data_IF_386676718221
#
_entry.id   IF_386676718221
#
_cell.length_a   1.000
_cell.length_b   1.000
_cell.length_c   1.000
_cell.angle_alpha   90.00
_cell.angle_beta   90.00
_cell.angle_gamma   90.00
#
_symmetry.space_group_name_H-M   'P 1'
#
loop_
_entity.id
_entity.type
_entity.pdbx_description
1 polymer ?
#
# COMPACT_ATOMS: atom_id res chain seq x y z
N UNK A 1 24.06 -0.07 18.90
CA UNK A 1 23.39 -0.08 17.35
C UNK A 1 21.96 0.38 17.58
N UNK A 2 21.84 1.60 17.49
CA UNK A 2 20.39 2.17 17.33
C UNK A 2 19.67 1.96 16.51
N UNK A 3 18.63 1.02 16.96
CA UNK A 3 17.33 1.14 16.08
C UNK A 3 16.83 2.76 16.07
N UNK A 4 16.96 2.97 15.35
CA UNK A 4 15.75 4.27 14.68
C UNK A 4 14.06 3.37 15.00
N UNK A 5 13.84 2.95 16.02
CA UNK A 5 12.50 2.69 16.07
C UNK A 5 11.54 4.08 15.76
N UNK A 6 10.45 3.52 14.86
CA UNK A 6 9.14 4.07 14.42
C UNK A 6 8.44 4.22 16.30
N UNK A 7 8.43 5.66 16.31
CA UNK A 7 8.90 6.06 17.78
C UNK A 7 7.30 6.43 17.99
N UNK A 8 6.70 6.59 16.54
CA UNK A 8 4.69 6.91 17.54
C UNK A 8 4.31 6.61 15.80
N UNK A 9 2.86 6.44 15.51
CA UNK A 9 2.09 6.79 14.08
C UNK A 9 2.62 7.92 13.42
N UNK A 10 2.72 9.21 14.19
CA UNK A 10 2.83 9.98 13.86
C UNK A 10 4.93 10.11 14.04
N UNK A 11 5.17 9.36 12.60
CA UNK A 11 6.97 9.48 12.37
C UNK A 11 7.31 10.61 12.72
N UNK A 12 8.57 10.60 13.72
CA UNK A 12 9.32 11.80 14.14
C UNK A 12 10.85 12.29 13.41
N UNK A 13 10.66 11.36 12.32
CA UNK A 13 12.06 11.35 11.27
C UNK A 13 11.23 12.13 10.49
N UNK A 14 12.63 13.00 10.06
CA UNK A 14 12.42 14.20 8.40
C UNK A 14 12.39 12.86 7.23
N UNK A 15 11.41 13.02 6.49
CA UNK A 15 11.56 11.86 5.29
C UNK A 15 10.99 12.85 3.82
N UNK A 16 11.91 12.68 3.05
CA UNK A 16 11.51 12.62 1.80
C UNK A 16 12.09 12.16 0.47
N UNK A 17 11.24 11.71 -0.33
CA UNK A 17 11.33 10.39 -0.93
C UNK A 17 10.45 10.59 -2.49
N UNK A 18 10.89 10.03 -3.64
CA UNK A 18 9.95 9.75 -4.36
C UNK A 18 10.02 8.23 -4.36
N UNK A 19 9.00 7.45 -4.95
CA UNK A 19 8.73 6.22 -5.35
C UNK A 19 7.74 5.81 -6.87
N UNK A 20 8.33 5.16 -7.29
CA UNK A 20 7.71 4.94 -8.84
C UNK A 20 7.54 3.06 -8.90
N UNK A 21 6.66 2.40 -8.61
CA UNK A 21 6.30 1.07 -9.55
C UNK A 21 5.42 1.03 -10.59
N UNK A 22 6.55 0.31 -11.05
CA UNK A 22 4.83 -0.67 -12.49
C UNK A 22 4.95 -2.16 -12.40
N UNK A 23 3.99 -2.66 -12.21
CA UNK A 23 3.84 -4.00 -12.60
C UNK A 23 2.98 -4.56 -14.30
N UNK A 24 3.68 -5.37 -15.22
CA UNK A 24 3.27 -5.53 -16.46
C UNK A 24 3.19 -7.29 -16.40
N UNK A 25 2.25 -7.81 -16.78
CA UNK A 25 1.58 -8.72 -16.71
C UNK A 25 2.11 -9.46 -17.92
N UNK A 26 2.43 -10.69 -18.62
CA UNK A 26 3.02 -10.85 -19.58
C UNK A 26 1.69 -11.87 -20.25
N UNK A 27 0.92 -12.19 -19.67
CA UNK A 27 -0.13 -12.68 -20.24
C UNK A 27 -1.30 -12.02 -20.20
N UNK A 28 -2.22 -12.49 -20.93
CA UNK A 28 -3.73 -11.27 -20.39
C UNK A 28 -3.66 -9.93 -20.71
N UNK A 29 -4.72 -8.92 -20.22
CA UNK A 29 -5.14 -7.49 -20.39
C UNK A 29 -5.30 -7.64 -18.83
N UNK A 30 -4.75 -7.20 -18.08
CA UNK A 30 -5.12 -6.69 -16.40
C UNK A 30 -4.90 -5.16 -16.45
N UNK A 31 -5.57 -4.89 -15.08
CA UNK A 31 -5.87 -3.59 -15.11
C UNK A 31 -4.54 -2.81 -15.10
N UNK A 32 -4.27 -1.26 -15.50
CA UNK A 32 -3.05 -0.60 -15.07
C UNK A 32 -2.51 -0.71 -13.20
N UNK A 33 -1.47 -1.46 -13.17
CA UNK A 33 -0.90 -1.65 -11.95
C UNK A 33 0.40 -1.16 -11.71
N UNK A 34 0.27 0.16 -11.31
CA UNK A 34 1.60 1.08 -11.30
C UNK A 34 1.16 2.55 -10.08
N UNK A 35 2.05 2.82 -9.95
CA UNK A 35 1.89 4.45 -8.89
C UNK A 35 3.00 5.19 -9.07
N UNK A 36 3.35 6.46 -8.93
CA UNK A 36 4.15 7.60 -8.96
C UNK A 36 3.91 8.10 -7.74
N UNK A 37 4.85 8.27 -6.47
CA UNK A 37 4.52 9.09 -5.36
C UNK A 37 5.34 10.09 -5.09
N UNK A 38 5.56 10.92 -4.59
CA UNK A 38 6.29 12.12 -4.05
C UNK A 38 5.61 11.81 -2.12
N UNK A 39 7.09 11.56 -1.41
CA UNK A 39 6.64 11.80 -0.38
C UNK A 39 7.52 12.48 0.79
N UNK A 40 6.75 13.60 1.82
CA UNK A 40 7.09 14.21 2.81
C UNK A 40 7.02 14.01 4.12
N UNK A 41 7.49 13.97 5.24
CA UNK A 41 7.38 13.84 6.15
C UNK A 41 7.93 14.85 6.85
N UNK A 42 7.25 16.21 7.49
CA UNK A 42 8.19 17.26 8.05
C UNK A 42 7.92 17.26 9.65
N UNK A 43 8.80 16.95 10.93
CA UNK A 43 8.68 16.81 11.97
C UNK A 43 8.98 18.36 12.33
N UNK A 44 8.18 18.76 13.19
CA UNK A 44 8.51 20.62 13.58
C UNK A 44 8.09 21.48 12.94
N UNK A 45 6.97 21.07 12.01
CA UNK A 45 6.93 21.92 11.02
C UNK A 45 6.17 23.60 11.66
N UNK A 46 6.64 24.62 10.85
CA UNK A 46 6.50 26.20 11.71
C UNK A 46 7.01 26.47 13.32
N UNK A 47 8.40 25.73 13.16
CA UNK A 47 9.27 25.78 13.94
C UNK A 47 8.49 25.23 15.71
N UNK A 48 7.63 24.47 15.87
CA UNK A 48 6.55 23.80 16.96
C UNK A 48 7.04 22.87 16.79
N UNK A 49 7.68 22.28 17.82
CA UNK A 49 8.19 20.62 17.58
C UNK A 49 7.02 19.69 18.37
N UNK A 50 5.97 19.86 18.38
CA UNK A 50 4.94 19.06 18.89
C UNK A 50 4.10 19.00 16.89
N UNK A 51 4.27 19.55 16.63
CA UNK A 51 3.40 19.41 14.75
C UNK A 51 4.28 18.66 13.92
N UNK A 52 3.98 17.92 13.10
CA UNK A 52 4.67 17.00 12.19
C UNK A 52 3.79 16.88 10.93
N UNK A 53 3.85 17.80 9.96
CA UNK A 53 3.32 17.35 8.63
C UNK A 53 3.82 16.12 7.86
N UNK A 54 2.69 15.36 7.37
CA UNK A 54 2.79 14.69 6.73
C UNK A 54 2.10 14.53 5.15
N UNK A 55 2.73 14.60 3.74
CA UNK A 55 2.44 14.23 2.56
C UNK A 55 3.00 13.49 1.86
N UNK A 56 1.77 12.34 1.24
CA UNK A 56 2.31 11.32 0.14
C UNK A 56 1.13 12.68 -1.64
N UNK A 57 2.02 12.59 -2.66
CA UNK A 57 1.30 12.91 -3.67
C UNK A 57 1.29 12.49 -4.65
N UNK A 58 0.05 11.86 -5.21
CA UNK A 58 0.35 10.79 -6.60
C UNK A 58 -0.33 11.61 -8.15
N UNK A 59 -0.04 11.13 -8.75
CA UNK A 59 -0.72 11.86 -9.85
C UNK A 59 -2.25 11.96 -10.10
N UNK A 60 -2.86 11.48 -9.61
CA UNK A 60 -4.58 10.56 -9.36
C UNK A 60 -4.78 10.83 -7.71
N UNK A 61 -3.68 11.17 -6.72
CA UNK A 61 -4.33 10.56 -5.48
C UNK A 61 -3.46 11.50 -4.20
N UNK A 62 -3.71 12.15 -3.41
CA UNK A 62 -3.51 12.76 -2.58
C UNK A 62 -3.74 12.29 -1.24
N UNK A 63 -2.82 12.26 -0.32
CA UNK A 63 -2.52 11.84 1.28
C UNK A 63 -2.09 12.70 1.76
N UNK A 64 -2.64 13.63 2.88
CA UNK A 64 -1.61 14.57 3.89
C UNK A 64 -2.62 14.37 5.77
N UNK A 65 -1.66 14.41 6.30
CA UNK A 65 -2.10 14.11 7.84
C UNK A 65 -0.70 15.93 8.59
N UNK A 66 -2.08 16.41 9.64
CA UNK A 66 -1.44 16.96 10.31
C UNK A 66 -1.52 16.38 11.53
N UNK A 67 -0.01 15.69 12.21
CA UNK A 67 0.23 15.16 13.34
C UNK A 67 0.26 16.39 14.86
N UNK A 68 -0.55 16.30 15.58
CA UNK A 68 0.01 16.91 16.98
C UNK A 68 0.45 16.71 18.22
N UNK A 69 1.23 16.17 18.68
CA UNK A 69 2.12 15.83 19.48
C UNK A 69 1.22 16.07 21.17
N UNK A 70 1.37 15.22 21.72
CA UNK A 70 0.51 15.11 23.48
C UNK A 70 -0.47 16.09 23.77
N UNK A 71 -1.04 16.55 22.49
CA UNK A 71 -2.36 17.23 22.87
C UNK A 71 -3.41 17.02 23.33
N UNK A 72 -3.49 15.48 23.11
CA UNK A 72 -4.72 14.58 23.81
C UNK A 72 -4.16 14.06 25.79
N UNK A 73 -3.23 14.69 25.91
CA UNK A 73 -2.56 14.08 27.38
C UNK A 73 -0.96 13.46 27.01
N UNK A 74 -0.34 13.08 27.88
CA UNK A 74 0.70 12.54 27.83
C UNK A 74 1.25 11.52 26.52
N UNK A 75 2.13 10.81 25.36
CA UNK A 75 1.62 9.64 25.17
C UNK A 75 0.34 9.97 24.12
N UNK A 76 -0.05 10.73 23.44
CA UNK A 76 -1.87 10.95 23.08
C UNK A 76 -1.62 11.77 21.86
N UNK A 77 -1.36 11.28 21.07
CA UNK A 77 -1.04 12.38 19.62
C UNK A 77 -2.52 12.09 18.81
N UNK A 78 -2.84 13.49 18.11
CA UNK A 78 -4.06 13.53 17.07
C UNK A 78 -3.61 13.99 15.95
N UNK A 79 -4.12 13.42 15.06
CA UNK A 79 -4.01 13.75 13.34
C UNK A 79 -5.05 13.99 12.41
N UNK A 80 -5.11 14.95 12.18
CA UNK A 80 -6.08 15.31 11.12
C UNK A 80 -5.59 14.94 9.64
N UNK A 81 -6.34 14.40 9.08
CA UNK A 81 -6.06 14.05 7.25
C UNK A 81 -6.92 14.42 6.28
N UNK A 82 -6.96 14.67 5.29
CA UNK A 82 -7.35 15.09 4.10
C UNK A 82 -6.81 13.55 2.80
N UNK A 83 -7.59 13.06 2.29
CA UNK A 83 -7.59 11.95 1.08
C UNK A 83 -8.08 12.27 -0.16
N UNK A 84 -7.91 12.22 -0.90
CA UNK A 84 -8.69 12.40 -2.60
C UNK A 84 -7.82 12.17 -3.66
N UNK A 85 -8.84 12.61 -4.98
CA UNK A 85 -7.77 12.61 -5.86
C UNK A 85 -8.68 11.72 -6.85
N UNK A 86 -8.55 12.03 -8.30
CA UNK A 86 -9.05 11.54 -9.86
C UNK A 86 -8.41 10.19 -9.72
N UNK A 87 -9.59 9.32 -10.10
CA UNK A 87 -9.64 7.52 -10.12
C UNK A 87 -9.09 6.99 -8.97
N UNK A 88 -9.12 7.52 -7.76
CA UNK A 88 -8.50 7.12 -6.47
C UNK A 88 -9.65 5.82 -6.39
N UNK A 89 -10.96 5.71 -6.52
CA UNK A 89 -11.77 5.29 -6.49
C UNK A 89 -12.27 4.01 -7.12
N UNK A 90 -11.59 4.06 -8.54
CA UNK A 90 -11.83 3.00 -9.38
C UNK A 90 -11.68 1.70 -9.56
N UNK A 91 -12.92 1.47 -9.69
CA UNK A 91 -13.15 -0.14 -9.56
C UNK A 91 -12.75 -1.41 -11.02
N UNK A 92 -12.08 -2.13 -11.06
CA UNK A 92 -11.84 -3.01 -11.98
C UNK A 92 -12.21 -4.57 -11.23
N UNK A 93 -13.15 -4.88 -12.50
CA UNK A 93 -14.02 -6.34 -12.04
C UNK A 93 -13.07 -7.08 -12.80
N UNK A 94 -12.46 -8.25 -11.33
CA UNK A 94 -11.82 -9.11 -12.09
C UNK A 94 -12.60 -10.44 -11.56
N UNK A 95 -12.89 -11.42 -12.51
CA UNK A 95 -13.49 -13.13 -12.53
C UNK A 95 -12.80 -13.67 -13.38
N UNK A 96 -12.31 -14.86 -12.69
CA UNK A 96 -11.29 -16.00 -13.25
C UNK A 96 -10.46 -15.64 -13.89
N UNK A 97 -9.27 -14.65 -13.72
CA UNK A 97 -8.25 -14.17 -14.39
C UNK A 97 -8.35 -13.97 -15.22
N UNK A 98 -9.92 -12.85 -15.64
CA UNK A 98 -9.80 -12.07 -16.57
C UNK A 98 -10.56 -10.11 -15.59
N UNK A 99 -9.76 -9.51 -16.61
CA UNK A 99 -9.91 -8.10 -16.46
C UNK A 99 -11.58 -8.12 -17.20
N UNK A 100 -12.45 -7.48 -16.64
CA UNK A 100 -14.11 -7.57 -17.30
C UNK A 100 -14.26 -6.09 -17.34
N UNK A 101 -13.44 -5.41 -18.48
CA UNK A 101 -13.85 -3.81 -18.63
C UNK A 101 -15.46 -3.09 -18.68
N UNK A 102 -15.97 -4.37 -19.26
CA UNK A 102 -17.87 -3.74 -19.32
C UNK A 102 -18.18 -3.62 -17.99
N UNK A 103 -17.45 -3.79 -16.68
CA UNK A 103 -18.02 -3.65 -15.44
C UNK A 103 -17.23 -3.28 -14.95
N UNK A 104 -16.30 -2.66 -15.54
CA UNK A 104 -15.58 -1.73 -14.63
C UNK A 104 -15.42 -0.11 -14.74
N UNK A 105 -15.07 0.76 -13.88
CA UNK A 105 -15.75 2.19 -13.68
C UNK A 105 -14.82 3.14 -13.19
N UNK A 106 -14.89 3.76 -13.35
CA UNK A 106 -13.85 5.18 -12.56
C UNK A 106 -14.63 6.00 -11.61
N UNK A 107 -13.99 5.80 -10.23
CA UNK A 107 -14.40 6.80 -9.18
C UNK A 107 -13.44 7.72 -9.03
N UNK A 108 -13.70 9.02 -8.57
CA UNK A 108 -13.40 10.10 -7.91
C UNK A 108 -13.93 9.80 -6.93
N UNK A 109 -12.73 9.96 -5.61
CA UNK A 109 -12.64 10.26 -4.17
C UNK A 109 -12.10 11.53 -3.25
N UNK A 110 -12.67 11.75 -2.38
CA UNK A 110 -11.84 12.67 -1.19
C UNK A 110 -12.73 12.43 -0.14
N UNK A 111 -11.83 12.24 1.07
CA UNK A 111 -12.42 12.51 2.38
C UNK A 111 -11.35 13.45 3.76
N UNK A 112 -11.83 12.90 4.41
CA UNK A 112 -11.37 13.48 5.88
C UNK A 112 -11.38 13.11 7.12
N UNK A 113 -10.07 12.51 7.59
CA UNK A 113 -9.77 11.78 8.71
C UNK A 113 -9.71 12.53 10.67
N UNK A 114 -10.04 12.25 11.48
CA UNK A 114 -9.49 12.34 12.53
C UNK A 114 -9.35 11.13 13.32
N UNK A 115 -7.57 10.90 13.74
CA UNK A 115 -6.57 10.00 14.42
C UNK A 115 -6.60 10.60 16.04
N UNK A 116 -6.44 9.33 16.34
CA UNK A 116 -6.23 9.38 17.81
C UNK A 116 -5.01 8.70 17.69
N UNK A 117 -3.82 8.80 18.37
CA UNK A 117 -2.57 7.78 18.66
C UNK A 117 -2.24 7.30 20.02
N UNK A 118 -2.58 6.42 20.91
CA UNK A 118 -1.72 6.28 22.01
C UNK A 118 -0.30 5.65 22.34
N UNK A 119 0.42 5.49 22.91
CA UNK A 119 1.38 5.03 23.38
C UNK A 119 1.45 4.44 24.54
N UNK A 120 1.30 3.46 24.68
CA UNK A 120 1.35 2.46 26.64
C UNK A 120 2.92 2.32 26.95
N UNK A 121 4.10 2.12 26.10
CA UNK A 121 5.52 2.10 26.98
C UNK A 121 6.32 3.23 25.72
N UNK A 122 6.02 4.25 26.05
CA UNK A 122 7.28 5.75 25.32
C UNK A 122 8.52 5.21 26.06
N UNK A 123 8.82 4.48 26.88
CA UNK A 123 10.48 4.48 27.02
C UNK A 123 11.08 3.23 26.20
N UNK A 124 10.19 1.93 25.82
CA UNK A 124 10.49 1.01 25.30
C UNK A 124 11.06 1.11 23.37
N UNK A 125 11.90 0.40 23.09
CA UNK A 125 12.67 0.62 22.09
C UNK A 125 11.08 0.23 21.11
N UNK A 126 10.36 -0.48 21.19
CA UNK A 126 9.38 -1.46 20.24
C UNK A 126 8.28 -0.45 21.00
N UNK A 127 8.00 -0.12 20.31
CA UNK A 127 6.39 1.15 20.33
C UNK A 127 5.28 0.04 20.52
N UNK A 128 4.29 0.20 21.47
CA UNK A 128 3.02 -0.33 21.32
C UNK A 128 1.99 0.67 21.60
N UNK A 129 1.12 0.59 20.34
CA UNK A 129 0.40 1.84 19.86
C UNK A 129 -1.35 1.38 20.03
N UNK A 130 -2.33 1.99 20.62
CA UNK A 130 -3.53 2.24 20.26
C UNK A 130 -3.85 2.97 19.16
N UNK A 131 -4.85 3.00 18.25
CA UNK A 131 -5.10 3.74 17.21
C UNK A 131 -6.53 3.67 17.06
N UNK A 132 -7.13 4.61 16.81
CA UNK A 132 -8.34 4.71 16.29
C UNK A 132 -8.29 6.08 15.38
N UNK A 133 -9.35 5.87 14.20
CA UNK A 133 -9.64 6.29 13.52
C UNK A 133 -10.80 6.39 12.58
N UNK A 134 -11.52 8.15 12.80
CA UNK A 134 -12.66 8.75 12.20
C UNK A 134 -12.71 8.70 10.96
N UNK A 135 -13.45 8.89 9.78
CA UNK A 135 -12.64 9.15 8.37
C UNK A 135 -14.82 9.19 7.23
N UNK A 136 -14.54 10.39 7.17
CA UNK A 136 -15.64 10.54 6.12
C UNK A 136 -15.14 10.51 4.88
N UNK A 137 -15.70 10.05 3.63
CA UNK A 137 -15.09 9.72 2.25
C UNK A 137 -16.20 9.55 1.63
N UNK A 138 -16.35 10.38 0.61
CA UNK A 138 -16.79 10.77 -0.65
C UNK A 138 -16.86 9.92 -2.05
N UNK A 139 -17.34 9.22 -2.43
CA UNK A 139 -16.75 8.50 -3.56
C UNK A 139 -17.98 9.02 -5.14
N UNK A 140 -17.47 9.89 -6.24
CA UNK A 140 -18.56 9.59 -7.24
C UNK A 140 -17.83 9.09 -8.19
N UNK A 141 -18.68 7.89 -8.77
CA UNK A 141 -18.72 6.99 -10.01
C UNK A 141 -19.24 7.61 -11.13
N UNK A 142 -17.93 7.21 -12.54
CA UNK A 142 -18.67 7.39 -13.91
C UNK A 142 -18.32 6.55 -14.57
N UNK A 143 -18.54 6.15 -15.66
CA UNK A 143 -18.29 5.12 -17.09
C UNK A 143 -16.76 5.08 -17.51
N UNK A 144 -16.26 4.64 -17.56
CA UNK A 144 -15.31 4.36 -18.55
C UNK A 144 -15.63 4.05 -20.37
N UNK A 145 -15.27 4.92 -21.20
CA UNK A 145 -15.14 4.46 -22.41
C UNK A 145 -15.71 2.47 -22.68
N UNK A 146 -14.88 1.70 -21.72
CA UNK A 146 -14.89 0.64 -21.92
C UNK A 146 -16.35 -0.15 -21.11
N UNK A 147 -17.10 0.49 -20.56
CA UNK A 147 -18.03 0.18 -19.05
C UNK A 147 -19.44 -0.09 -20.17
N UNK A 148 -20.07 -1.25 -20.22
CA UNK A 148 -21.17 -1.43 -21.15
C UNK A 148 -22.29 -0.80 -20.76
N UNK A 149 -22.70 -0.29 -22.02
CA UNK A 149 -23.92 0.79 -22.14
C UNK A 149 -25.40 -0.03 -21.04
N UNK A 150 -25.34 -0.71 -21.12
CA UNK A 150 -26.47 -1.37 -19.79
C UNK A 150 -26.06 -1.93 -18.39
N UNK A 151 -24.49 -1.97 -18.46
CA UNK A 151 -24.12 -1.64 -16.95
C UNK A 151 -24.29 -1.25 -16.33
N UNK A 152 -25.63 -0.84 -15.09
CA UNK A 152 -25.71 0.27 -14.19
C UNK A 152 -24.37 0.32 -12.98
N UNK A 153 -24.07 2.06 -13.22
CA UNK A 153 -22.91 2.14 -12.11
C UNK A 153 -23.79 2.16 -10.65
N UNK A 154 -23.33 1.67 -9.41
CA UNK A 154 -23.42 2.39 -8.24
C UNK A 154 -23.49 4.23 -8.04
N UNK A 155 -24.43 4.20 -7.60
CA UNK A 155 -24.69 5.47 -7.14
C UNK A 155 -23.65 6.51 -6.05
N UNK A 156 -23.27 7.22 -6.49
CA UNK A 156 -22.61 8.08 -5.26
C UNK A 156 -22.34 7.54 -3.95
N UNK A 157 -21.66 7.12 -3.19
CA UNK A 157 -21.09 6.82 -1.72
C UNK A 157 -21.10 8.03 -1.09
N UNK A 158 -21.09 7.97 -0.06
CA UNK A 158 -21.02 8.40 1.28
C UNK A 158 -20.64 7.49 2.01
N UNK A 159 -19.02 7.50 2.90
CA UNK A 159 -18.52 6.04 3.44
C UNK A 159 -18.40 7.05 4.62
N UNK A 160 -18.79 6.21 5.93
CA UNK A 160 -18.18 6.85 7.11
C UNK A 160 -17.17 5.36 7.83
N UNK A 161 -16.14 5.81 7.69
CA UNK A 161 -15.12 4.46 8.21
C UNK A 161 -14.68 4.77 10.00
N UNK A 162 -14.99 3.45 10.71
CA UNK A 162 -13.70 3.89 12.18
C UNK A 162 -13.20 2.54 12.22
N UNK A 163 -11.77 2.98 12.35
CA UNK A 163 -10.78 2.03 12.16
C UNK A 163 -10.08 2.30 13.68
N UNK A 164 -10.00 0.66 14.36
CA UNK A 164 -9.27 0.79 15.35
C UNK A 164 -8.18 -0.44 15.59
N UNK A 165 -6.98 -0.34 16.01
CA UNK A 165 -6.30 -1.02 16.29
C UNK A 165 -5.41 -1.30 17.45
N UNK A 166 -4.65 -1.99 17.60
CA UNK A 166 -3.04 -2.43 18.51
C UNK A 166 -2.30 -2.67 17.56
N UNK A 167 -1.30 -2.31 17.51
CA UNK A 167 0.29 -2.30 17.14
C UNK A 167 1.44 -2.45 17.83
N UNK A 168 2.13 -3.22 17.27
CA UNK A 168 3.15 -3.29 18.20
C UNK A 168 4.67 -3.01 17.18
N UNK A 169 5.41 -2.13 16.98
CA UNK A 169 6.59 -1.86 16.46
C UNK A 169 5.78 -1.31 15.33
N UNK A 170 6.48 -2.02 14.35
CA UNK A 170 5.85 -0.63 12.24
C UNK A 170 6.61 -1.01 11.34
N UNK A 171 6.61 -0.73 10.37
CA UNK A 171 7.85 -0.37 9.09
C UNK A 171 7.88 0.96 8.60
N UNK A 172 9.12 1.57 8.41
CA UNK A 172 9.09 2.61 7.73
C UNK A 172 8.84 2.02 6.63
N UNK A 173 7.91 3.64 5.72
CA UNK A 173 7.58 3.59 4.55
C UNK A 173 8.75 3.81 3.16
N UNK A 174 9.80 3.06 3.56
CA UNK A 174 10.76 2.52 2.67
C UNK A 174 10.63 1.22 2.00
N UNK A 175 11.27 0.97 0.62
CA UNK A 175 10.94 -0.06 -0.32
C UNK A 175 11.70 -1.14 0.87
N UNK A 176 12.80 -0.96 1.41
CA UNK A 176 13.91 -1.98 1.65
C UNK A 176 14.19 -1.32 3.40
N UNK A 177 13.10 -1.71 4.51
CA UNK A 177 13.94 -1.11 5.38
C UNK A 177 14.84 -2.10 5.76
N UNK A 178 15.90 -1.69 7.01
CA UNK A 178 16.71 -2.53 7.32
C UNK A 178 16.26 -3.38 8.53
N UNK A 179 15.62 -2.74 9.23
CA UNK A 179 14.29 -3.47 10.36
C UNK A 179 13.50 -3.26 10.50
N UNK A 180 12.16 -3.83 10.58
CA UNK A 180 10.98 -3.90 10.32
C UNK A 180 10.57 -5.25 11.23
N UNK A 181 9.66 -4.94 12.74
CA UNK A 181 9.15 -5.83 13.63
C UNK A 181 7.86 -5.13 13.48
N UNK A 182 6.67 -6.05 13.01
CA UNK A 182 5.57 -5.65 13.46
C UNK A 182 4.55 -6.54 14.17
N UNK A 183 3.76 -6.58 15.30
CA UNK A 183 2.30 -7.33 15.40
C UNK A 183 1.03 -6.59 15.72
N UNK A 184 0.15 -7.07 14.97
CA UNK A 184 -0.87 -5.56 14.84
C UNK A 184 -2.28 -6.17 14.68
N UNK A 185 -3.29 -5.84 15.29
CA UNK A 185 -4.63 -6.65 15.40
C UNK A 185 -5.22 -4.98 14.83
N UNK A 186 -6.52 -5.28 14.18
CA UNK A 186 -6.99 -4.54 13.49
C UNK A 186 -8.08 -4.35 13.24
N UNK A 187 -9.68 -3.89 13.38
CA UNK A 187 -10.96 -3.50 13.23
C UNK A 187 -11.18 -2.14 12.65
N UNK A 188 -11.95 -2.57 11.60
CA UNK A 188 -12.37 -1.48 10.50
C UNK A 188 -14.19 -1.05 10.34
N UNK A 189 -14.92 -0.66 10.62
CA UNK A 189 -16.27 -0.46 10.12
C UNK A 189 -16.53 0.28 8.95
N UNK A 190 -16.81 0.56 8.08
CA UNK A 190 -17.19 0.92 7.17
C UNK A 190 -18.96 1.03 7.06
N UNK A 191 -19.62 1.99 7.04
CA UNK A 191 -20.80 2.84 6.91
C UNK A 191 -21.21 3.78 5.72
N UNK A 192 -22.66 2.94 4.67
CA UNK A 192 -22.92 4.01 4.22
C UNK A 192 -23.97 4.52 3.75
N UNK A 193 -23.79 5.98 3.47
CA UNK A 193 -25.29 6.23 3.06
C UNK A 193 -25.91 6.01 1.92
N UNK A 194 -27.41 5.83 2.16
CA UNK A 194 -28.37 5.01 1.13
C UNK A 194 -27.93 4.40 -0.07
N UNK A 195 -27.05 3.31 0.18
CA UNK A 195 -26.54 2.45 -0.91
C UNK A 195 -27.27 1.53 -1.52
N UNK A 196 -27.30 1.53 -2.92
CA UNK A 196 -28.40 1.19 -3.90
C UNK A 196 -27.28 -0.07 -4.35
N UNK A 197 -28.11 -0.94 -5.12
CA UNK A 197 -28.10 -1.42 -6.07
C UNK A 197 -27.27 -1.58 -7.29
N UNK A 198 -26.20 -1.91 -7.99
CA UNK A 198 -26.00 -1.98 -9.24
C UNK A 198 -25.89 -3.22 -10.11
N UNK A 199 -24.84 -2.80 -11.19
CA UNK A 199 -24.77 -3.89 -12.34
C UNK A 199 -25.42 -4.47 -12.94
N UNK A 200 -25.85 -5.23 -13.99
CA UNK A 200 -26.79 -5.68 -15.02
C UNK A 200 -28.44 -5.95 -14.27
N UNK A 201 -29.21 -5.07 -14.07
CA UNK A 201 -30.35 -5.26 -13.59
C UNK A 201 -30.60 -5.44 -11.82
N UNK A 202 -29.60 -4.59 -11.03
CA UNK A 202 -29.26 -4.33 -9.88
C UNK A 202 -28.39 -5.95 -9.69
N UNK A 203 -28.11 -6.53 -10.10
CA UNK A 203 -27.44 -8.22 -9.78
C UNK A 203 -26.14 -7.77 -8.68
N UNK A 204 -26.07 -6.67 -8.09
CA UNK A 204 -25.05 -6.47 -7.05
C UNK A 204 -25.32 -5.59 -6.01
N UNK A 205 -25.39 -5.97 -4.96
CA UNK A 205 -25.89 -5.24 -3.43
C UNK A 205 -24.40 -4.51 -2.98
N UNK A 206 -24.66 -3.22 -2.69
CA UNK A 206 -23.84 -2.68 -2.08
C UNK A 206 -24.22 -2.54 -0.24
N UNK A 207 -23.50 -2.94 0.59
CA UNK A 207 -24.24 -3.29 2.21
C UNK A 207 -23.94 -1.46 2.47
N UNK A 208 -25.26 -1.54 3.27
CA UNK A 208 -24.89 -0.31 4.42
C UNK A 208 -23.84 0.03 5.21
N UNK A 209 -23.31 -1.47 5.83
CA UNK A 209 -22.64 -1.97 6.80
C UNK A 209 -21.66 -3.01 6.62
N UNK A 210 -20.20 -2.64 6.54
CA UNK A 210 -19.30 -3.77 6.46
C UNK A 210 -18.16 -3.68 7.39
N UNK A 211 -18.15 -5.06 7.86
CA UNK A 211 -16.54 -5.13 9.09
C UNK A 211 -15.91 -5.70 8.45
N UNK A 212 -14.44 -5.24 8.47
CA UNK A 212 -13.50 -6.00 8.27
C UNK A 212 -12.05 -6.02 9.58
N UNK A 213 -11.52 -7.42 9.90
CA UNK A 213 -10.61 -7.95 11.28
C UNK A 213 -9.60 -7.99 10.21
N UNK A 214 -8.26 -7.86 10.28
CA UNK A 214 -7.07 -8.07 10.14
C UNK A 214 -6.19 -8.27 11.40
N UNK A 215 -5.42 -9.27 11.00
CA UNK A 215 -3.61 -9.04 12.30
C UNK A 215 -3.11 -9.13 11.00
N UNK A 216 -1.59 -8.63 11.60
CA UNK A 216 -0.11 -8.78 10.52
C UNK A 216 0.89 -9.22 11.46
N UNK A 217 1.93 -10.24 11.08
CA UNK A 217 2.95 -10.19 11.71
C UNK A 217 3.49 -9.76 10.62
N UNK A 218 5.02 -9.42 11.14
CA UNK A 218 6.08 -8.92 9.89
C UNK A 218 7.06 -8.70 10.61
N UNK A 219 8.38 -9.70 10.23
CA UNK A 219 9.73 -9.43 10.45
C UNK A 219 10.13 -8.67 9.12
N UNK A 220 11.36 -7.96 9.12
CA UNK A 220 11.87 -7.79 8.19
C UNK A 220 13.48 -7.71 9.10
N UNK A 221 14.71 -8.02 8.33
CA UNK A 221 16.00 -7.84 9.08
C UNK A 221 17.04 -8.11 7.93
N UNK A 222 17.95 -6.95 7.96
CA UNK A 222 19.37 -7.34 7.25
C UNK A 222 20.55 -7.54 8.26
N UNK A 223 21.20 -8.29 7.65
CA UNK A 223 22.22 -8.48 8.89
C UNK A 223 23.32 -7.59 8.42
N UNK A 224 24.12 -6.95 9.27
CA UNK A 224 25.02 -6.04 9.54
C UNK A 224 26.26 -5.96 8.69
N UNK A 225 27.14 -6.98 8.45
CA UNK A 225 27.85 -7.60 8.09
C UNK A 225 27.70 -7.78 6.31
N UNK A 226 26.86 -8.78 6.06
CA UNK A 226 26.79 -9.28 4.79
C UNK A 226 25.95 -8.66 4.05
N UNK A 227 25.26 -8.03 4.55
CA UNK A 227 23.61 -7.25 4.20
C UNK A 227 22.55 -8.06 3.29
N UNK A 228 22.68 -9.75 3.52
CA UNK A 228 21.90 -10.04 3.20
C UNK A 228 20.69 -9.49 4.00
N UNK A 229 19.49 -9.95 2.92
CA UNK A 229 17.78 -8.99 3.73
C UNK A 229 17.18 -10.19 3.36
N UNK A 230 16.07 -10.64 4.94
CA UNK A 230 15.17 -11.59 4.73
C UNK A 230 13.71 -10.87 5.43
N UNK A 231 12.46 -11.06 4.78
CA UNK A 231 11.37 -10.24 5.55
C UNK A 231 10.53 -12.20 5.38
N UNK A 232 9.57 -12.13 6.89
CA UNK A 232 8.35 -12.56 6.77
C UNK A 232 7.40 -12.21 7.14
N UNK A 233 5.90 -12.50 6.62
CA UNK A 233 5.16 -11.41 7.10
C UNK A 233 3.62 -12.65 6.99
N UNK A 234 2.46 -12.57 7.35
CA UNK A 234 1.74 -13.26 8.11
C UNK A 234 0.34 -12.24 8.24
N UNK A 235 -0.34 -12.09 7.10
CA UNK A 235 -1.70 -11.73 6.83
C UNK A 235 -2.69 -12.48 7.47
N UNK A 236 -3.71 -12.65 7.96
CA UNK A 236 -4.71 -12.87 8.57
C UNK A 236 -6.46 -11.97 8.47
N UNK A 237 -7.25 -12.12 6.92
CA UNK A 237 -8.04 -11.23 7.73
C UNK A 237 -9.74 -11.91 7.32
N UNK A 238 -10.59 -11.50 8.09
CA UNK A 238 -12.13 -11.95 7.81
C UNK A 238 -12.81 -10.71 7.97
N UNK A 239 -13.78 -10.71 6.96
CA UNK A 239 -14.99 -10.08 6.76
C UNK A 239 -16.36 -9.88 7.13
N UNK A 240 -17.12 -9.32 7.49
CA UNK A 240 -18.94 -9.49 7.64
C UNK A 240 -19.62 -8.49 6.99
N UNK A 241 -20.69 -8.90 5.95
CA UNK A 241 -20.90 -8.56 4.88
C UNK A 241 -20.59 -7.43 3.85
N UNK A 242 -19.15 -7.88 3.66
CA UNK A 242 -18.35 -7.37 2.67
C UNK A 242 -19.17 -7.78 1.33
N UNK A 243 -18.87 -6.65 0.40
CA UNK A 243 -19.27 -6.34 -1.10
C UNK A 243 -18.31 -6.29 -1.81
N UNK A 244 -18.75 -6.26 -2.86
CA UNK A 244 -17.44 -6.14 -4.22
C UNK A 244 -16.16 -4.50 -4.24
N UNK A 245 -16.86 -3.70 -3.31
CA UNK A 245 -16.35 -2.26 -3.35
C UNK A 245 -15.68 -2.49 -1.78
N UNK A 246 -15.97 -3.45 -0.98
CA UNK A 246 -14.99 -3.65 0.69
C UNK A 246 -14.51 -4.32 0.87
N UNK A 247 -14.49 -5.78 0.36
CA UNK A 247 -14.28 -6.79 0.46
C UNK A 247 -12.68 -7.16 0.15
N UNK A 248 -11.78 -7.82 0.86
CA UNK A 248 -10.11 -7.94 0.71
C UNK A 248 -9.98 -8.25 -0.70
N UNK A 249 -8.98 -7.53 -1.07
CA UNK A 249 -8.35 -7.60 -2.58
C UNK A 249 -7.06 -7.94 -2.63
N UNK A 250 -6.77 -8.89 -3.30
CA UNK A 250 -4.76 -9.51 -2.82
C UNK A 250 -4.36 -9.50 -4.91
N UNK A 251 -3.51 -9.70 -4.90
CA UNK A 251 -3.00 -9.84 -6.12
C UNK A 251 -1.50 -8.71 -6.65
N UNK A 252 -0.70 -9.23 -7.34
CA UNK A 252 0.13 -7.70 -8.33
C UNK A 252 1.74 -8.42 -7.35
N UNK A 253 2.60 -7.71 -8.06
CA UNK A 253 3.79 -8.13 -7.53
C UNK A 253 4.47 -6.94 -6.61
N UNK A 254 3.89 -5.69 -6.92
CA UNK A 254 4.79 -4.96 -6.11
C UNK A 254 3.70 -4.25 -4.92
N UNK A 255 4.56 -3.92 -3.99
CA UNK A 255 4.02 -3.53 -2.46
C UNK A 255 3.43 -2.20 -3.27
N UNK A 256 2.15 -1.84 -3.32
CA UNK A 256 1.52 -0.82 -3.30
C UNK A 256 1.71 0.20 -2.48
N UNK A 257 0.96 1.56 -2.43
CA UNK A 257 1.57 2.63 -1.20
C UNK A 257 0.51 2.07 -0.71
N UNK A 258 0.16 0.64 -0.30
CA UNK A 258 -1.22 0.35 1.17
C UNK A 258 -0.18 -0.18 1.92
N UNK A 259 -1.31 0.51 3.48
CA UNK A 259 -0.40 0.05 4.42
C UNK A 259 -0.35 -1.30 4.44
N UNK A 260 -1.18 -2.18 4.16
CA UNK A 260 -1.33 -3.79 4.64
C UNK A 260 -1.24 -4.03 2.93
N UNK A 261 -0.22 -4.50 2.48
CA UNK A 261 -0.35 -4.76 0.83
C UNK A 261 -0.46 -6.28 1.20
N UNK A 262 -1.60 -6.84 -0.01
CA UNK A 262 -1.43 -8.16 -0.23
C UNK A 262 -1.30 -8.85 -1.80
N UNK A 263 0.05 -8.75 -1.73
CA UNK A 263 0.82 -9.15 -2.52
C UNK A 263 0.99 -10.53 -3.32
N UNK A 264 0.36 -11.67 -4.21
CA UNK A 264 1.25 -12.42 -4.84
C UNK A 264 1.41 -12.38 -6.18
N UNK A 265 2.75 -12.71 -6.20
CA UNK A 265 3.10 -12.53 -7.73
C UNK A 265 2.80 -13.16 -8.62
N UNK A 266 2.82 -12.77 -10.02
CA UNK A 266 2.44 -13.24 -10.72
C UNK A 266 1.02 -13.35 -11.06
N UNK A 267 0.17 -12.74 -10.60
CA UNK A 267 -1.28 -12.01 -10.47
C UNK A 267 -1.43 -10.89 -10.86
N UNK A 268 -2.67 -10.79 -11.48
CA UNK A 268 -2.72 -9.33 -11.57
C UNK A 268 -3.37 -8.55 -10.22
N UNK A 269 -2.94 -7.08 -10.37
CA UNK A 269 -2.98 -5.95 -9.07
C UNK A 269 -4.77 -6.69 -8.88
N UNK A 270 -4.74 -6.81 -7.40
CA UNK A 270 -6.17 -7.06 -7.06
C UNK A 270 -7.10 -8.01 -8.05
N UNK A 271 -6.50 -9.38 -8.57
CA UNK A 271 -7.18 -10.05 -8.75
C UNK A 271 -8.12 -11.26 -8.31
N UNK A 272 -7.55 -11.26 -6.66
CA UNK A 272 -8.74 -12.38 -5.87
C UNK A 272 -9.23 -11.12 -4.92
N UNK A 273 -10.33 -11.64 -4.84
CA UNK A 273 -12.09 -10.51 -3.75
C UNK A 273 -11.94 -11.65 -2.72
N UNK A 274 -11.77 -11.67 -1.60
CA UNK A 274 -12.02 -12.50 -0.83
C UNK A 274 -12.65 -12.13 0.75
N UNK A 275 -13.93 -12.72 1.10
CA UNK A 275 -14.17 -12.37 2.31
C UNK A 275 -13.16 -12.65 3.57
N UNK A 276 -12.61 -13.67 3.20
CA UNK A 276 -11.57 -14.35 4.40
C UNK A 276 -10.25 -14.64 3.98
N UNK A 277 -9.05 -14.84 4.56
CA UNK A 277 -7.78 -14.98 4.18
C UNK A 277 -7.11 -15.28 4.85
N UNK A 278 -5.52 -16.24 4.80
CA UNK A 278 -4.38 -16.37 5.04
C UNK A 278 -3.36 -16.46 4.22
N UNK A 279 -2.64 -15.13 4.24
CA UNK A 279 -1.52 -14.67 3.45
C UNK A 279 0.05 -15.27 4.36
N UNK A 280 0.74 -15.63 3.40
CA UNK A 280 2.30 -16.02 3.90
C UNK A 280 3.06 -15.13 2.75
N UNK A 281 3.93 -14.23 3.32
CA UNK A 281 4.86 -13.45 1.98
C UNK A 281 6.14 -13.75 2.71
N UNK A 282 7.14 -14.04 1.55
CA UNK A 282 8.32 -14.07 2.33
C UNK A 282 9.46 -13.09 1.40
N UNK A 283 10.35 -12.84 1.63
CA UNK A 283 11.69 -12.54 0.40
C UNK A 283 12.80 -12.53 1.46
N UNK A 284 13.89 -12.72 -0.12
CA UNK A 284 15.41 -13.12 0.89
C UNK A 284 15.84 -12.17 -0.14
N UNK A 285 16.61 -11.72 0.26
CA UNK A 285 18.11 -10.46 -0.85
C UNK A 285 19.54 -10.84 -0.31
N UNK A 286 20.22 -11.45 -1.82
CA UNK A 286 21.70 -11.57 -1.37
C UNK A 286 22.46 -10.77 -2.06
N UNK A 287 23.95 -9.64 -1.71
CA UNK A 287 24.53 -8.70 -2.17
C UNK A 287 25.25 -9.85 -3.33
N UNK A 288 25.79 -9.04 -4.77
CA UNK A 288 26.10 -10.02 -5.61
C UNK A 288 27.53 -9.32 -5.61
N UNK A 289 28.22 -8.50 -5.13
CA UNK A 289 29.32 -7.59 -5.06
C UNK A 289 29.74 -6.63 -3.61
N UNK A 290 31.16 -6.77 -3.86
CA UNK A 290 31.86 -6.41 -2.28
C UNK A 290 31.25 -5.13 -2.33
N UNK A 291 31.19 -3.99 -2.71
CA UNK A 291 30.64 -2.62 -2.23
C UNK A 291 29.28 -3.00 -1.94
N UNK A 292 28.44 -3.93 -2.23
CA UNK A 292 27.33 -4.08 -2.20
C UNK A 292 25.76 -3.17 -2.46
N UNK A 293 25.81 -3.05 -3.79
CA UNK A 293 25.37 -1.99 -5.28
C UNK A 293 24.42 -3.33 -5.48
N UNK A 294 25.11 -3.77 -5.65
CA UNK A 294 23.92 -5.51 -6.37
C UNK A 294 23.26 -6.51 -5.49
N UNK A 295 22.06 -6.42 -5.83
CA UNK A 295 21.49 -7.38 -4.53
C UNK A 295 20.93 -8.39 -5.97
N UNK A 296 20.42 -10.11 -5.50
CA UNK A 296 19.89 -11.05 -6.26
C UNK A 296 18.62 -10.89 -5.16
N UNK A 297 17.47 -10.93 -5.72
CA UNK A 297 16.09 -10.44 -4.66
C UNK A 297 15.48 -12.25 -5.08
N UNK A 298 14.59 -12.75 -4.04
CA UNK A 298 13.69 -13.67 -4.27
C UNK A 298 12.18 -12.99 -2.90
N UNK A 299 11.41 -13.49 -3.78
CA UNK A 299 10.03 -13.77 -2.88
C UNK A 299 9.31 -14.70 -3.45
N UNK A 300 8.04 -14.87 -2.74
CA UNK A 300 6.74 -16.14 -2.62
C UNK A 300 6.09 -15.06 -1.79
N UNK A 301 4.58 -15.54 -2.38
CA UNK A 301 3.22 -14.85 -1.50
C UNK A 301 2.57 -16.04 -2.16
N UNK A 302 1.95 -16.75 -0.40
CA UNK A 302 0.95 -18.24 -0.79
C UNK A 302 -0.25 -17.26 0.26
N UNK A 303 -1.46 -17.64 -0.44
CA UNK A 303 -2.91 -17.29 0.20
C UNK A 303 -3.61 -18.53 -0.21
N UNK A 304 -4.52 -18.99 0.92
CA UNK A 304 -5.84 -19.55 1.76
C UNK A 304 -6.85 -18.35 1.45
N UNK A 305 -7.85 -18.49 0.44
CA UNK A 305 -8.76 -18.26 0.37
C UNK A 305 -10.22 -18.11 0.23
N UNK A 306 -10.77 -17.85 1.25
CA UNK A 306 -12.92 -17.84 1.07
C UNK A 306 -13.28 -16.73 0.46
N UNK A 307 -13.91 -17.06 -1.03
CA UNK A 307 -13.79 -15.84 -1.78
C UNK A 307 -14.98 -15.21 -1.91
N UNK A 308 -15.53 -13.76 -2.15
CA UNK A 308 -16.79 -13.24 -2.00
C UNK A 308 -17.63 -14.27 -3.28
N UNK A 309 -19.07 -14.26 -2.58
CA UNK A 309 -20.16 -14.96 -3.78
C UNK A 309 -20.11 -14.27 -4.82
N UNK A 310 -19.92 -15.19 -6.04
CA UNK A 310 -19.92 -15.00 -7.39
C UNK A 310 -18.68 -14.51 -7.93
N UNK A 311 -17.58 -14.46 -6.98
CA UNK A 311 -16.22 -14.28 -7.55
C UNK A 311 -14.95 -15.69 -7.43
N UNK A 312 -15.76 -16.84 -7.28
CA UNK A 312 -15.47 -18.09 -6.99
C UNK A 312 -14.26 -18.11 -8.27
N UNK A 313 -12.72 -18.62 -8.08
CA UNK A 313 -12.05 -19.92 -9.00
C UNK A 313 -11.96 -20.70 -8.50
N UNK A 314 -11.70 -21.55 -9.30
CA UNK A 314 -10.77 -23.13 -9.15
C UNK A 314 -9.78 -22.99 -8.17
N UNK A 315 -10.11 -23.82 -6.95
CA UNK A 315 -9.31 -23.70 -5.46
C UNK A 315 -9.34 -22.58 -5.26
N UNK A 316 -8.45 -23.05 -3.44
CA UNK A 316 -9.03 -21.79 -2.48
C UNK A 316 -7.03 -21.58 -2.13
N UNK A 317 -6.34 -22.45 -2.79
CA UNK A 317 -4.37 -21.89 -2.75
C UNK A 317 -4.31 -20.90 -3.67
N UNK A 318 -3.04 -19.97 -3.55
CA UNK A 318 -2.93 -19.18 -4.54
C UNK A 318 -1.38 -18.63 -4.38
N UNK A 319 -0.68 -19.09 -5.28
CA UNK A 319 0.67 -19.17 -4.46
C UNK A 319 1.65 -18.38 -5.87
N UNK A 320 2.09 -17.52 -5.89
CA UNK A 320 3.52 -17.06 -6.78
C UNK A 320 4.89 -17.03 -6.17
N UNK A 321 5.62 -16.93 -6.92
CA UNK A 321 7.16 -16.68 -6.82
C UNK A 321 7.61 -15.77 -7.74
N UNK A 322 8.99 -14.97 -6.82
CA UNK A 322 9.18 -14.19 -8.05
C UNK A 322 10.63 -13.85 -7.35
N UNK A 323 11.78 -13.08 -8.16
CA UNK A 323 12.90 -13.21 -7.99
C UNK A 323 12.90 -11.57 -8.80
N UNK A 324 14.05 -11.24 -8.98
CA UNK A 324 14.67 -10.28 -9.43
C UNK A 324 16.30 -9.69 -9.58
N UNK A 325 17.01 -8.34 -9.83
CA UNK A 325 17.81 -7.57 -9.64
C UNK A 325 17.42 -6.21 -8.69
N UNK A 326 18.07 -6.02 -8.05
CA UNK A 326 17.97 -4.98 -7.39
C UNK A 326 19.39 -4.20 -7.88
N UNK A 327 19.55 -2.89 -7.79
CA UNK A 327 20.77 -1.84 -7.45
C UNK A 327 20.54 -0.85 -6.33
N UNK A 328 21.91 -0.60 -5.52
CA UNK A 328 21.84 0.44 -4.57
C UNK A 328 22.66 1.26 -5.23
N UNK A 329 22.43 2.38 -5.18
CA UNK A 329 23.54 3.33 -5.82
C UNK A 329 24.64 3.57 -4.16
N UNK A 330 26.01 4.22 -4.72
CA UNK A 330 26.93 4.52 -3.28
C UNK A 330 26.82 5.05 -2.24
N UNK A 331 25.35 6.18 -2.59
CA UNK A 331 25.72 6.96 -1.45
C UNK A 331 24.32 6.59 -1.34
N UNK A 332 23.59 5.05 -1.67
CA UNK A 332 22.04 5.07 -0.92
C UNK A 332 21.06 5.72 -1.35
N UNK A 333 20.83 6.49 -1.88
CA UNK A 333 19.98 7.52 -2.34
C UNK A 333 19.33 7.04 -3.79
N UNK A 334 19.70 6.17 -4.15
CA UNK A 334 18.61 5.60 -5.31
C UNK A 334 18.45 3.91 -5.13
N UNK A 335 17.21 3.31 -5.81
CA UNK A 335 17.31 1.92 -5.33
C UNK A 335 16.46 1.73 -6.53
N UNK A 336 16.86 1.16 -7.25
CA UNK A 336 16.21 0.47 -8.61
C UNK A 336 15.90 -1.02 -8.69
N UNK A 337 15.04 -1.93 -8.55
CA UNK A 337 14.63 -3.59 -8.93
C UNK A 337 13.57 -3.70 -9.66
N UNK A 338 14.42 -4.51 -10.85
CA UNK A 338 13.42 -5.35 -11.77
C UNK A 338 13.43 -6.69 -11.41
N UNK A 339 11.78 -6.92 -11.58
CA UNK A 339 11.61 -8.30 -11.18
C UNK A 339 10.84 -8.68 -11.95
N UNK A 340 10.74 -10.16 -11.33
CA UNK A 340 9.80 -11.29 -12.51
C UNK A 340 8.80 -12.12 -11.78
N UNK A 341 7.88 -12.21 -11.74
CA UNK A 341 6.69 -13.13 -10.99
C UNK A 341 6.00 -14.36 -11.65
N UNK A 342 5.97 -15.69 -11.05
CA UNK A 342 5.17 -16.78 -11.32
C UNK A 342 3.84 -16.94 -10.88
N UNK A 343 2.68 -17.28 -11.31
CA UNK A 343 1.65 -17.39 -10.43
C UNK A 343 1.22 -18.54 -10.91
N UNK A 344 1.41 -19.89 -9.97
CA UNK A 344 1.36 -21.19 -9.90
C UNK A 344 -0.05 -21.53 -10.40
N UNK A 345 -1.07 -20.66 -9.86
CA UNK A 345 -2.62 -21.29 -10.16
C UNK A 345 -3.55 -20.04 -10.55
N UNK A 346 -2.81 -18.77 -10.98
CA UNK A 346 -3.24 -18.03 -11.53
C UNK A 346 -3.92 -18.01 -13.36
N UNK A 347 -5.61 -18.06 -13.40
CA UNK A 347 -6.12 -18.48 -14.60
C UNK A 347 -6.16 -17.38 -15.45
N UNK A 348 -5.30 -17.81 -16.81
CA UNK A 348 -5.28 -17.41 -18.30
C UNK A 348 -5.79 -17.72 -18.80
N UNK A 349 -6.28 -16.87 -20.31
CA UNK A 349 -6.71 -17.57 -21.54
C UNK A 349 -5.82 -19.02 -21.93
N UNK A 350 -5.08 -18.82 -21.65
CA UNK A 350 -3.49 -20.21 -22.04
C UNK A 350 -3.76 -21.37 -21.20
N UNK A 351 -4.83 -21.16 -20.08
CA UNK A 351 -4.70 -22.19 -18.49
C UNK A 351 -3.88 -21.52 -17.96
N UNK A 352 -3.52 -22.35 -16.56
CA UNK A 352 -3.11 -21.70 -15.63
C UNK A 352 -1.53 -21.95 -15.85
N UNK A 353 -1.39 -20.69 -14.88
CA UNK A 353 0.12 -20.29 -14.83
C UNK A 353 0.15 -18.98 -15.10
N UNK A 354 0.87 -17.84 -14.77
CA UNK A 354 0.66 -16.61 -15.11
C UNK A 354 1.96 -16.18 -14.87
N UNK A 355 2.77 -14.99 -15.41
CA UNK A 355 3.70 -14.29 -15.91
C UNK A 355 3.64 -12.91 -15.39
N UNK A 356 4.54 -11.97 -14.66
CA UNK A 356 4.64 -10.62 -14.42
C UNK A 356 6.19 -10.39 -14.09
N UNK A 357 6.14 -8.87 -14.90
CA UNK A 357 7.86 -8.43 -14.73
C UNK A 357 7.06 -6.87 -13.62
N UNK A 358 8.09 -6.53 -13.17
CA UNK A 358 7.57 -4.99 -12.11
C UNK A 358 9.23 -4.81 -12.12
N UNK A 359 9.32 -3.11 -12.13
CA UNK A 359 9.74 -2.03 -11.70
C UNK A 359 9.71 -1.03 -10.48
N UNK A 360 10.62 -1.38 -9.62
CA UNK A 360 10.34 -0.79 -8.49
C UNK A 360 11.46 0.65 -8.22
N UNK A 361 11.35 1.55 -8.24
CA UNK A 361 12.29 2.97 -7.70
C UNK A 361 12.14 3.63 -6.66
N UNK A 362 13.32 4.11 -6.19
CA UNK A 362 13.26 4.94 -4.80
C UNK A 362 13.71 5.88 -5.22
N UNK A 363 13.76 6.92 -5.03
CA UNK A 363 14.59 7.85 -4.86
C UNK A 363 14.59 8.90 -3.02
N UNK A 364 15.84 8.53 -2.30
CA UNK A 364 15.41 9.32 -1.19
C UNK A 364 16.31 10.81 -1.10
N UNK A 365 15.80 11.60 -1.15
CA UNK A 365 16.45 13.43 -1.15
C UNK A 365 16.91 13.67 0.28
N UNK A 366 17.15 13.22 1.41
CA UNK A 366 17.62 13.13 2.66
C UNK A 366 18.73 12.41 2.91
N UNK A 367 19.05 11.31 1.83
CA UNK A 367 20.74 10.81 1.45
C UNK A 367 21.23 11.45 0.35
N UNK A 368 20.68 11.88 -0.60
CA UNK A 368 20.32 12.59 -2.06
C UNK A 368 20.64 13.90 -0.95
N UNK A 369 21.21 15.16 -1.95
CA UNK A 369 20.97 16.57 -1.62
C UNK A 369 19.74 16.84 -2.44
N UNK A 370 18.83 17.31 -1.67
CA UNK A 370 17.51 17.72 -1.84
C UNK A 370 17.49 18.27 -3.61
N UNK A 371 16.63 17.67 -3.99
CA UNK A 371 16.44 18.66 -6.05
C UNK A 371 16.05 20.20 -5.55
N UNK A 372 15.59 20.05 -4.44
CA UNK A 372 14.84 21.76 -4.09
C UNK A 372 14.71 22.08 -2.87
N UNK A 373 15.97 23.02 -3.10
CA UNK A 373 16.65 23.38 -1.39
C UNK A 373 15.19 25.06 -1.31
N UNK A 374 14.34 25.45 -0.90
CA UNK A 374 13.27 26.56 -0.91
C UNK A 374 14.10 27.34 -0.49
N UNK A 375 15.53 27.38 0.59
CA UNK A 375 16.19 28.58 0.82
C UNK A 375 17.60 28.99 -0.59
N UNK A 376 17.50 28.45 -1.21
CA UNK A 376 18.27 28.87 -2.32
C UNK A 376 17.06 29.66 -3.93
N UNK A 377 17.80 30.20 -4.64
CA UNK A 377 17.34 31.22 -5.61
C UNK A 377 17.27 29.47 -6.87
N UNK A 378 16.57 29.82 -7.66
CA UNK A 378 16.12 28.84 -8.73
C UNK A 378 17.38 28.57 -9.48
N UNK A 379 17.94 29.51 -9.87
CA UNK A 379 19.54 29.44 -10.45
C UNK A 379 20.05 28.90 -9.68
N UNK A 380 20.24 28.58 -8.44
CA UNK A 380 20.71 27.39 -7.94
C UNK A 380 20.88 25.95 -7.53
N UNK A 381 19.27 25.48 -7.94
CA UNK A 381 19.05 24.42 -7.29
C UNK A 381 19.74 23.43 -8.97
N UNK A 382 20.80 22.78 -8.28
CA UNK A 382 21.62 21.94 -8.79
C UNK A 382 20.87 20.33 -9.24
N UNK A 383 19.77 20.13 -8.95
CA UNK A 383 18.95 18.82 -9.03
C UNK A 383 19.14 18.12 -10.03
N UNK A 384 19.21 19.12 -11.44
CA UNK A 384 19.25 17.88 -12.80
C UNK A 384 20.25 17.41 -13.00
N UNK A 385 21.78 18.19 -12.98
CA UNK A 385 23.10 17.89 -13.40
C UNK A 385 23.29 16.54 -12.30
N UNK A 386 22.57 16.72 -11.39
CA UNK A 386 23.06 15.56 -9.92
C UNK A 386 22.09 14.12 -10.05
N UNK A 387 21.15 14.15 -10.51
CA UNK A 387 20.15 13.51 -11.49
C UNK A 387 21.08 12.32 -12.41
N UNK A 388 21.16 12.90 -13.57
CA UNK A 388 22.40 12.20 -14.81
C UNK A 388 23.94 11.99 -13.99
N UNK A 389 24.65 12.59 -13.02
CA UNK A 389 25.63 11.93 -12.74
C UNK A 389 26.94 13.08 -13.82
N UNK A 390 26.35 14.13 -13.63
CA UNK A 390 27.87 15.02 -14.09
C UNK A 390 28.06 15.97 -12.84
#
# INVERSE_FOLDING_TARGET
MCLSGVRAQIDPVARQMFQLGYNQPLQGRGPIAGYAFYYLNKPAIFNRTNLTFRLAVAPVFLDSQLGIKDVLGPNTDLGIGLEGGGFADSFAEMRHGRFVRGESFVGHGGGTSLSVFHRFNPEDRIPLNAILRGGFHYSAYGREDRTAPTFELPDDLKNFSLRTGLRWGGRAPVLFPKVAMELSIWHETLLRGSPSSYGYGNDREVNDRSHLFWTRGLLYYTLPEKEHQFSLGLTLGTSTRADRLSAYRMGGFLPLIAEFPLNIPGYYAQEITATDFALVNGFYSIPLDHDKNWFLAFMVGSAKVNYLPGLQQPGDWHTGVGGGIRYRSPNRAWQIALGYGYGFRAIRKSGRGAHSIGILLQYDFDLGQPLFDPGLPPSQWRGFDRLFGR
#
